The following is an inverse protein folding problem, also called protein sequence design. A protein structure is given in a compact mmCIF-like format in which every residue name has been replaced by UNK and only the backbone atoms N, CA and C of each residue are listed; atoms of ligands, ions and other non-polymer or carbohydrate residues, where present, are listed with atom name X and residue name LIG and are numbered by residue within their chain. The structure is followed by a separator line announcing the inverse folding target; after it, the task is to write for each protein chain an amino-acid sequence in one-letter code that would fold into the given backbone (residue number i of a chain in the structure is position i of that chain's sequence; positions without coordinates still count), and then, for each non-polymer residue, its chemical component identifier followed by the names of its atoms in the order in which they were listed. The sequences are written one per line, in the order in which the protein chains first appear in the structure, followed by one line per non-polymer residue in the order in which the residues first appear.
data_IF_028135027613
#
_entry.id   IF_028135027613
#
_cell.length_a   1.000
_cell.length_b   1.000
_cell.length_c   1.000
_cell.angle_alpha   90.00
_cell.angle_beta   90.00
_cell.angle_gamma   90.00
#
_symmetry.space_group_name_H-M   'P 1'
#
loop_
_entity.id
_entity.type
_entity.pdbx_description
1 polymer ?
#
# COMPACT_ATOMS: atom_id res chain seq x y z
N UNK A 1 -9.99 -58.58 -3.38
CA UNK A 1 -10.54 -57.41 -3.94
C UNK A 1 -10.25 -55.80 -3.51
N UNK A 2 -10.02 -55.05 -4.00
CA UNK A 2 -9.95 -53.76 -3.13
C UNK A 2 -9.88 -52.57 -4.07
N UNK A 3 -10.95 -51.85 -4.53
CA UNK A 3 -11.33 -51.18 -5.22
C UNK A 3 -10.77 -49.87 -4.55
N UNK A 4 -9.63 -49.43 -5.27
CA UNK A 4 -8.51 -47.75 -5.16
C UNK A 4 -9.68 -46.87 -5.78
N UNK A 5 -10.28 -46.46 -4.88
CA UNK A 5 -11.08 -44.90 -5.71
C UNK A 5 -10.47 -43.78 -5.65
N UNK A 6 -10.15 -43.79 -7.62
CA UNK A 6 -9.79 -42.67 -7.80
C UNK A 6 -10.14 -41.20 -7.70
N UNK A 7 -9.19 -40.57 -6.58
CA UNK A 7 -9.72 -39.37 -6.49
C UNK A 7 -10.25 -38.37 -7.45
N UNK A 8 -11.26 -38.54 -7.61
CA UNK A 8 -11.62 -37.08 -8.98
C UNK A 8 -10.64 -35.65 -8.39
N UNK A 9 -10.29 -35.39 -9.52
CA UNK A 9 -9.52 -33.90 -9.88
C UNK A 9 -11.18 -33.16 -9.50
N UNK A 10 -11.06 -32.10 -8.49
CA UNK A 10 -12.01 -30.89 -8.37
C UNK A 10 -12.68 -30.70 -9.92
N UNK A 11 -13.34 -30.69 -10.17
CA UNK A 11 -14.17 -30.02 -11.62
C UNK A 11 -14.24 -28.45 -11.61
N UNK A 12 -14.01 -28.12 -13.02
CA UNK A 12 -13.49 -26.65 -13.19
C UNK A 12 -14.41 -25.66 -12.80
N UNK A 13 -15.46 -25.79 -11.88
CA UNK A 13 -16.78 -24.95 -11.60
C UNK A 13 -16.32 -23.92 -10.04
N UNK A 14 -15.27 -23.83 -9.74
CA UNK A 14 -15.10 -23.20 -8.42
C UNK A 14 -14.28 -22.12 -8.83
N UNK A 15 -14.22 -21.92 -9.85
CA UNK A 15 -13.27 -19.93 -9.82
C UNK A 15 -13.90 -18.81 -9.30
N UNK A 16 -14.02 -19.37 -8.36
CA UNK A 16 -14.34 -18.14 -7.50
C UNK A 16 -14.08 -16.34 -8.16
N UNK A 17 -15.40 -16.13 -8.99
CA UNK A 17 -15.50 -15.35 -10.10
C UNK A 17 -14.63 -13.49 -9.58
N UNK A 18 -13.65 -13.29 -10.40
CA UNK A 18 -12.43 -13.03 -9.93
C UNK A 18 -12.93 -11.20 -9.61
N UNK A 19 -12.97 -10.68 -8.80
CA UNK A 19 -13.77 -9.37 -8.31
C UNK A 19 -12.81 -8.27 -9.11
N UNK A 20 -13.30 -7.75 -10.25
CA UNK A 20 -12.68 -6.87 -11.17
C UNK A 20 -12.68 -4.96 -10.48
N UNK A 21 -13.49 -4.90 -9.94
CA UNK A 21 -13.70 -3.83 -8.92
C UNK A 21 -12.41 -3.51 -8.34
N UNK A 22 -12.24 -4.92 -7.21
CA UNK A 22 -11.22 -4.80 -6.47
C UNK A 22 -10.07 -4.93 -7.25
N UNK A 23 -9.34 -5.73 -8.37
CA UNK A 23 -8.40 -5.00 -8.70
C UNK A 23 -8.42 -3.95 -9.72
N UNK A 24 -9.52 -3.17 -9.83
CA UNK A 24 -9.48 -1.60 -10.27
C UNK A 24 -8.72 -1.05 -9.02
N UNK A 25 -9.60 -1.13 -8.15
CA UNK A 25 -8.55 -0.32 -6.66
C UNK A 25 -6.90 -0.76 -6.35
N UNK A 26 -6.95 -1.62 -6.49
CA UNK A 26 -5.13 -2.18 -6.66
C UNK A 26 -5.12 -1.01 -7.54
N UNK A 27 -5.04 -1.52 -8.59
CA UNK A 27 -4.66 -0.32 -9.71
C UNK A 27 -4.63 1.37 -9.54
N UNK A 28 -5.70 2.10 -9.17
CA UNK A 28 -5.52 3.26 -9.22
C UNK A 28 -4.76 3.04 -7.74
N UNK A 29 -4.79 2.67 -6.22
CA UNK A 29 -3.66 2.59 -5.28
C UNK A 29 -2.37 2.86 -5.47
N UNK A 30 -1.99 1.87 -6.46
CA UNK A 30 -0.48 1.75 -6.78
C UNK A 30 -0.33 2.66 -7.65
N UNK A 31 -1.04 3.22 -8.68
CA UNK A 31 -0.19 4.29 -9.69
C UNK A 31 -0.11 5.48 -8.63
N UNK A 32 -1.06 5.61 -7.23
CA UNK A 32 -0.89 6.53 -6.29
C UNK A 32 0.50 6.51 -5.80
N UNK A 33 0.16 5.42 -5.37
CA UNK A 33 1.73 5.35 -4.32
C UNK A 33 2.96 5.65 -5.25
N UNK A 34 3.02 5.51 -6.55
CA UNK A 34 4.31 5.95 -7.56
C UNK A 34 3.60 7.41 -7.63
N UNK A 35 2.88 8.20 -7.55
CA UNK A 35 2.96 9.09 -7.76
C UNK A 35 3.21 10.19 -6.45
N UNK A 36 3.00 9.71 -5.22
CA UNK A 36 3.25 9.82 -3.77
C UNK A 36 5.09 9.60 -3.91
N UNK A 37 5.83 8.73 -4.40
CA UNK A 37 7.92 8.60 -4.65
C UNK A 37 7.77 9.36 -5.85
N UNK A 38 7.33 9.79 -6.50
CA UNK A 38 8.12 9.89 -7.68
C UNK A 38 7.57 11.94 -7.75
N UNK A 39 6.97 12.61 -6.74
CA UNK A 39 6.30 14.16 -6.61
C UNK A 39 6.98 14.04 -5.35
N UNK A 40 7.10 13.42 -4.53
CA UNK A 40 8.12 13.88 -2.91
C UNK A 40 9.13 15.07 -3.09
N UNK A 41 9.51 14.77 -3.95
CA UNK A 41 11.17 15.66 -4.10
C UNK A 41 10.87 16.77 -4.27
N UNK A 42 9.52 17.32 -4.93
CA UNK A 42 9.37 18.51 -5.63
C UNK A 42 8.63 19.87 -4.66
N UNK A 43 8.37 18.69 -3.14
CA UNK A 43 7.39 19.27 -2.58
C UNK A 43 8.38 20.61 -1.66
N UNK A 44 7.84 21.86 -1.46
CA UNK A 44 8.26 22.78 -0.66
C UNK A 44 9.06 23.50 -1.84
N UNK A 45 9.20 23.77 -2.69
CA UNK A 45 9.56 24.58 -3.94
C UNK A 45 8.63 25.52 -4.50
N UNK A 46 9.01 26.67 -4.04
CA UNK A 46 8.08 27.97 -5.07
C UNK A 46 7.54 27.64 -6.85
N UNK A 47 7.86 27.10 -7.34
CA UNK A 47 7.31 26.56 -8.41
C UNK A 47 6.31 25.36 -8.94
N UNK A 48 5.96 24.75 -7.63
CA UNK A 48 6.19 23.45 -8.08
C UNK A 48 4.29 23.31 -7.38
N UNK A 49 3.66 24.11 -7.18
CA UNK A 49 1.99 23.72 -7.07
C UNK A 49 1.62 22.47 -7.79
N UNK A 50 1.84 21.72 -8.97
CA UNK A 50 1.28 20.94 -9.68
C UNK A 50 1.90 19.65 -8.89
N UNK A 51 3.14 19.19 -8.22
CA UNK A 51 3.82 18.29 -7.59
C UNK A 51 2.84 18.57 -5.95
N UNK A 52 2.57 19.16 -5.43
CA UNK A 52 1.91 19.87 -4.09
C UNK A 52 0.49 18.95 -4.50
N UNK A 53 -0.29 19.45 -5.54
CA UNK A 53 -1.78 18.93 -5.73
C UNK A 53 -1.36 17.19 -5.95
N UNK A 54 -0.90 16.55 -6.89
CA UNK A 54 -0.32 15.18 -7.56
C UNK A 54 -0.57 14.65 -5.97
N UNK A 55 0.91 15.01 -5.12
CA UNK A 55 1.36 14.62 -3.83
C UNK A 55 -0.19 13.91 -2.98
N UNK A 56 -0.97 15.67 -2.81
CA UNK A 56 -1.74 15.51 -1.72
C UNK A 56 -3.00 14.34 -1.83
N UNK A 57 -3.53 14.75 -3.60
CA UNK A 57 -4.37 13.82 -3.74
C UNK A 57 -4.22 12.16 -3.79
N UNK A 58 -2.88 11.79 -3.90
CA UNK A 58 -2.45 10.50 -3.80
C UNK A 58 -2.35 9.61 -2.20
N UNK A 59 -3.09 10.69 -1.59
CA UNK A 59 -2.68 10.34 0.20
C UNK A 59 -3.81 8.88 0.28
N UNK A 60 -4.55 8.99 -0.01
CA UNK A 60 -5.77 8.09 -0.19
C UNK A 60 -5.01 6.40 -0.50
N UNK A 61 -3.94 6.68 -1.58
CA UNK A 61 -3.45 5.46 -2.39
C UNK A 61 -2.87 4.13 -1.20
N UNK A 62 -2.41 4.41 0.25
CA UNK A 62 -1.98 3.43 0.84
C UNK A 62 -3.32 3.39 1.99
N UNK A 63 -4.01 4.31 2.68
CA UNK A 63 -5.40 3.69 3.03
C UNK A 63 -6.72 2.48 1.97
N UNK A 64 -6.21 2.80 0.61
CA UNK A 64 -6.74 1.58 -0.11
C UNK A 64 -6.59 0.51 -0.15
N UNK A 65 -4.62 0.52 -0.13
CA UNK A 65 -4.40 -1.09 -0.14
C UNK A 65 -4.66 -1.54 1.45
N UNK A 66 -4.65 -1.16 2.40
CA UNK A 66 -5.50 -2.04 3.67
C UNK A 66 -6.88 -2.34 3.35
N UNK A 67 -7.86 -1.20 3.02
CA UNK A 67 -8.58 -1.50 2.78
C UNK A 67 -9.67 -2.58 1.77
N UNK A 68 -8.52 -2.79 1.22
CA UNK A 68 -8.64 -3.92 -0.16
C UNK A 68 -8.24 -5.09 0.83
N UNK A 69 -7.20 -5.06 1.46
CA UNK A 69 -6.67 -6.49 2.36
C UNK A 69 -8.23 -7.22 3.25
N UNK A 70 -8.57 -5.87 3.87
CA UNK A 70 -9.84 -5.85 4.93
C UNK A 70 -11.00 -6.49 4.28
N UNK A 71 -11.14 -5.83 2.90
CA UNK A 71 -12.31 -6.59 2.21
C UNK A 71 -12.21 -8.01 1.88
N UNK A 72 -10.83 -8.09 1.15
CA UNK A 72 -10.35 -9.74 0.67
C UNK A 72 -10.87 -10.22 2.24
N UNK A 73 -10.17 -10.18 3.06
CA UNK A 73 -9.75 -10.91 3.97
C UNK A 73 -10.99 -11.46 5.36
N UNK A 74 -11.32 -10.35 5.85
CA UNK A 74 -12.40 -10.19 6.62
C UNK A 74 -13.63 -11.06 6.09
N UNK A 75 -14.60 -11.61 6.63
CA UNK A 75 -15.27 -12.46 6.54
C UNK A 75 -14.91 -14.19 5.73
N UNK A 76 -13.79 -13.79 5.47
CA UNK A 76 -13.46 -15.09 4.62
C UNK A 76 -13.35 -16.54 5.60
N UNK A 77 -13.87 -17.53 5.04
CA UNK A 77 -14.16 -19.11 5.75
C UNK A 77 -12.78 -19.87 6.12
N UNK A 78 -11.57 -19.84 5.83
CA UNK A 78 -10.24 -20.01 6.06
C UNK A 78 -9.00 -18.79 6.29
N UNK A 79 -9.03 -18.41 7.15
CA UNK A 79 -7.93 -17.43 7.81
C UNK A 79 -8.42 -17.89 9.52
N UNK A 80 -7.68 -19.45 9.52
CA UNK A 80 -7.07 -20.00 10.90
C UNK A 80 -5.47 -19.33 10.96
N UNK A 81 -4.90 -20.06 12.01
CA UNK A 81 -4.00 -19.30 11.96
C UNK A 81 -2.59 -19.95 11.53
N UNK A 82 -3.13 -21.21 10.69
CA UNK A 82 -2.41 -21.69 9.65
C UNK A 82 -1.74 -21.17 8.05
N UNK A 83 -3.57 -20.54 7.76
CA UNK A 83 -3.70 -19.39 6.90
C UNK A 83 -2.53 -18.16 7.16
N UNK A 84 -2.41 -17.69 8.82
CA UNK A 84 -2.23 -16.61 8.56
C UNK A 84 -0.18 -16.86 8.67
N UNK A 85 -0.08 -17.74 8.98
CA UNK A 85 1.58 -18.36 9.85
C UNK A 85 1.71 -18.24 7.75
N UNK A 86 1.13 -19.14 6.93
CA UNK A 86 1.59 -19.42 5.58
C UNK A 86 1.64 -17.87 4.46
N UNK A 87 1.10 -16.69 5.00
CA UNK A 87 1.02 -15.36 4.45
C UNK A 87 2.08 -14.44 5.30
N UNK A 88 2.04 -14.99 6.15
CA UNK A 88 3.52 -14.31 6.72
C UNK A 88 4.67 -14.74 6.36
N UNK A 89 4.72 -16.30 6.53
CA UNK A 89 5.86 -17.14 5.48
C UNK A 89 6.64 -16.32 3.75
N UNK A 90 4.79 -16.20 3.42
CA UNK A 90 5.26 -15.59 2.13
C UNK A 90 5.63 -14.33 2.18
N UNK A 91 5.45 -13.41 2.78
CA UNK A 91 5.69 -11.93 2.92
C UNK A 91 7.40 -12.25 3.39
N UNK A 92 8.08 -12.99 4.06
CA UNK A 92 9.42 -12.65 4.83
C UNK A 92 9.83 -13.15 3.41
N UNK A 93 9.84 -14.21 2.65
CA UNK A 93 10.27 -14.93 1.61
C UNK A 93 10.29 -13.88 0.46
N UNK A 94 9.29 -13.24 -0.13
CA UNK A 94 9.47 -12.02 -0.67
C UNK A 94 10.33 -11.37 -0.93
N UNK A 95 10.14 -10.42 0.69
CA UNK A 95 11.20 -9.65 1.32
C UNK A 95 12.81 -10.01 1.31
N UNK A 96 13.21 -11.43 1.65
CA UNK A 96 14.60 -12.01 0.94
C UNK A 96 15.15 -11.94 -0.24
N UNK A 97 14.33 -12.78 -1.09
CA UNK A 97 14.38 -12.30 -2.34
C UNK A 97 14.72 -11.36 -3.03
N UNK A 98 14.14 -9.94 -2.90
CA UNK A 98 14.22 -8.79 -3.16
C UNK A 98 15.36 -8.35 -3.02
N UNK A 99 15.53 -8.16 -1.18
CA UNK A 99 17.01 -8.08 -1.02
C UNK A 99 18.07 -8.72 -1.49
N UNK A 100 17.90 -10.02 -1.62
CA UNK A 100 19.05 -10.63 -2.26
C UNK A 100 19.50 -10.31 -3.55
N UNK A 101 18.26 -10.42 -4.67
CA UNK A 101 18.56 -9.89 -5.91
C UNK A 101 19.29 -8.34 -5.95
N UNK A 102 18.70 -7.56 -5.21
CA UNK A 102 19.20 -6.09 -4.99
C UNK A 102 20.88 -6.10 -4.39
N UNK A 103 20.76 -6.88 -3.36
CA UNK A 103 22.30 -7.00 -2.89
C UNK A 103 23.32 -7.82 -4.20
N UNK A 104 22.85 -8.58 -4.32
CA UNK A 104 23.68 -9.35 -5.88
C UNK A 104 23.88 -7.84 -6.74
N UNK A 105 22.91 -7.29 -7.27
CA UNK A 105 23.10 -6.49 -7.96
C UNK A 105 24.21 -5.37 -7.79
N UNK A 106 24.17 -4.96 -6.57
CA UNK A 106 24.83 -4.03 -5.94
C UNK A 106 26.13 -4.51 -5.86
N UNK A 107 26.56 -5.43 -5.39
CA UNK A 107 28.02 -6.25 -5.40
C UNK A 107 28.61 -6.56 -6.73
N UNK A 108 27.40 -6.73 -7.55
CA UNK A 108 28.29 -7.08 -9.39
C UNK A 108 28.87 -5.07 -10.00
N UNK A 109 28.18 -4.44 -9.60
CA UNK A 109 28.14 -2.69 -9.74
C UNK A 109 29.41 -2.59 -9.26
N UNK A 110 29.76 -2.92 -7.75
CA UNK A 110 30.93 -2.57 -7.08
C UNK A 110 32.48 -3.39 -7.54
N UNK A 111 31.75 -4.44 -8.02
CA UNK A 111 32.97 -5.23 -8.64
C UNK A 111 33.61 -4.70 -10.02
N UNK A 112 32.45 -4.18 -10.65
CA UNK A 112 32.40 -3.21 -12.50
C UNK A 112 33.13 -2.26 -11.90
N UNK A 113 32.79 -1.60 -10.69
CA UNK A 113 33.66 -0.19 -10.77
C UNK A 113 34.60 -0.01 -9.90
N UNK A 114 35.86 -1.05 -9.85
CA UNK A 114 37.12 -1.44 -8.94
C UNK A 114 37.01 -1.16 -7.69
N UNK A 115 35.73 -0.89 -6.83
CA UNK A 115 35.75 -1.00 -5.54
C UNK A 115 35.26 -2.52 -4.64
N UNK A 116 35.74 -2.96 -5.00
CA UNK A 116 35.52 -4.60 -4.20
C UNK A 116 35.24 -4.35 -2.52
N UNK A 117 34.30 -4.43 -2.02
CA UNK A 117 33.79 -4.31 -0.93
C UNK A 117 32.30 -5.86 -0.85
N UNK A 118 33.23 -6.62 -0.85
CA UNK A 118 32.15 -7.73 -0.39
C UNK A 118 31.40 -7.27 1.37
N UNK A 119 30.28 -6.82 1.66
CA UNK A 119 29.76 -6.54 2.90
C UNK A 119 28.52 -7.91 2.93
N UNK A 120 28.77 -9.38 3.61
CA UNK A 120 27.91 -10.25 3.87
C UNK A 120 27.04 -10.15 4.66
N UNK A 121 26.81 -9.13 5.50
CA UNK A 121 25.79 -9.10 6.60
C UNK A 121 25.15 -7.80 5.77
N UNK A 122 25.44 -6.95 4.95
CA UNK A 122 24.34 -6.29 4.41
C UNK A 122 23.07 -6.43 3.89
N UNK A 123 22.76 -7.99 3.59
CA UNK A 123 21.86 -8.67 3.03
C UNK A 123 20.66 -8.40 4.17
N UNK A 124 21.12 -8.97 5.75
CA UNK A 124 20.81 -9.57 6.55
C UNK A 124 19.85 -8.14 7.23
N UNK A 125 21.17 -6.81 7.69
CA UNK A 125 20.62 -5.64 7.99
C UNK A 125 19.79 -5.03 6.54
N UNK A 126 19.30 -5.22 5.49
CA UNK A 126 18.36 -4.33 4.58
C UNK A 126 17.32 -5.35 5.27
N UNK A 127 17.66 -6.91 5.04
CA UNK A 127 15.89 -7.41 5.52
C UNK A 127 15.33 -7.22 6.62
N UNK A 128 15.80 -6.79 7.89
CA UNK A 128 15.62 -6.06 8.77
C UNK A 128 15.03 -4.86 8.80
N UNK A 129 15.91 -3.85 8.42
CA UNK A 129 15.18 -2.83 7.96
C UNK A 129 14.58 -2.01 7.28
N UNK A 130 14.13 -2.80 6.18
CA UNK A 130 13.37 -3.03 5.66
C UNK A 130 12.04 -2.73 5.95
N UNK A 131 11.33 -3.64 6.82
CA UNK A 131 9.82 -3.48 7.79
C UNK A 131 9.82 -2.07 8.62
N UNK A 132 11.19 -1.37 8.38
CA UNK A 132 10.94 -0.27 9.52
C UNK A 132 11.62 1.13 9.18
N UNK A 133 10.90 1.21 7.47
CA UNK A 133 11.81 2.16 6.78
C UNK A 133 12.77 2.60 6.51
N UNK A 134 13.27 1.45 6.39
CA UNK A 134 14.98 1.80 6.82
C UNK A 134 15.68 0.97 5.51
N UNK A 135 16.69 1.98 4.87
CA UNK A 135 17.53 1.24 3.52
C UNK A 135 16.91 1.61 2.35
N UNK A 136 16.95 0.72 1.31
CA UNK A 136 16.70 0.57 0.09
C UNK A 136 15.45 0.21 0.07
N UNK A 137 14.87 -0.31 0.67
CA UNK A 137 13.88 -0.75 0.65
C UNK A 137 12.45 0.06 1.81
N UNK A 138 12.93 1.55 2.12
CA UNK A 138 11.89 2.00 3.07
C UNK A 138 10.48 1.42 2.53
N UNK A 139 10.13 1.30 1.68
CA UNK A 139 8.42 1.56 1.36
C UNK A 139 8.04 0.02 1.70
N UNK A 140 8.49 -0.98 2.19
CA UNK A 140 8.60 -2.42 2.75
C UNK A 140 8.21 -2.36 4.00
N UNK A 141 7.65 -1.29 4.50
CA UNK A 141 7.08 -1.01 6.42
C UNK A 141 5.15 -1.38 5.94
N UNK A 142 5.48 -1.33 4.69
CA UNK A 142 3.60 -2.00 4.47
C UNK A 142 4.04 -3.63 4.86
N UNK A 143 4.28 -4.00 4.39
CA UNK A 143 4.85 -5.62 4.86
C UNK A 143 5.04 -5.86 6.09
N UNK A 144 5.88 -4.86 7.41
CA UNK A 144 5.79 -4.98 8.67
C UNK A 144 4.62 -4.71 9.40
N UNK A 145 3.82 -4.10 8.40
CA UNK A 145 2.00 -3.49 9.19
C UNK A 145 1.77 -4.86 8.50
N UNK A 146 1.51 -5.42 7.36
CA UNK A 146 0.66 -6.69 7.05
C UNK A 146 0.95 -8.02 7.88
N UNK A 147 2.46 -8.04 8.13
CA UNK A 147 2.62 -9.22 8.96
C UNK A 147 1.77 -8.92 10.58
N UNK A 148 1.43 -8.21 10.94
CA UNK A 148 1.14 -7.58 12.41
C UNK A 148 -0.54 -8.63 12.10
N UNK A 149 -1.05 -7.25 10.55
CA UNK A 149 -2.56 -7.73 10.61
C UNK A 149 -2.56 -8.99 10.05
N UNK A 150 -2.34 -9.81 9.26
CA UNK A 150 -2.02 -11.26 9.73
C UNK A 150 -1.57 -12.10 10.83
N UNK A 151 -1.07 -11.70 12.07
CA UNK A 151 -0.97 -12.56 12.80
C UNK A 151 -2.05 -12.00 13.97
N UNK A 152 -2.81 -10.71 13.31
CA UNK A 152 -4.11 -10.47 14.65
C UNK A 152 -5.46 -11.36 13.52
N UNK A 153 -5.34 -11.30 12.43
CA UNK A 153 -6.56 -11.85 11.34
C UNK A 153 -7.52 -13.13 11.62
N UNK A 154 -6.69 -14.30 12.48
CA UNK A 154 -7.55 -14.90 13.06
C UNK A 154 -8.52 -14.67 14.52
N UNK A 155 -8.16 -13.66 15.30
CA UNK A 155 -9.06 -12.65 15.55
C UNK A 155 -10.00 -11.55 15.60
N UNK A 156 -9.41 -10.64 14.64
CA UNK A 156 -9.79 -10.01 13.86
C UNK A 156 -11.22 -10.98 13.40
N UNK A 157 -11.37 -11.75 12.34
CA UNK A 157 -12.18 -12.44 12.12
C UNK A 157 -13.01 -13.10 12.87
N UNK A 158 -13.07 -13.48 13.82
CA UNK A 158 -13.67 -14.13 15.46
C UNK A 158 -14.66 -12.45 15.55
N UNK A 159 -13.99 -11.68 15.87
CA UNK A 159 -14.69 -9.92 16.03
C UNK A 159 -15.56 -9.59 14.68
N UNK A 160 -15.29 -10.22 13.50
CA UNK A 160 -16.26 -10.08 12.37
C UNK A 160 -17.59 -10.47 12.10
N UNK A 161 -17.45 -11.69 12.65
CA UNK A 161 -18.42 -12.66 13.01
C UNK A 161 -19.70 -12.13 13.56
N UNK A 162 -19.54 -11.69 14.65
CA UNK A 162 -20.11 -10.87 15.30
C UNK A 162 -20.13 -9.32 15.46
N UNK A 163 -21.58 -9.10 15.00
CA UNK A 163 -21.74 -7.45 14.54
C UNK A 163 -21.54 -6.59 15.36
N UNK A 164 -22.05 -6.67 16.89
CA UNK A 164 -21.79 -6.23 17.86
C UNK A 164 -20.18 -6.15 18.50
N UNK A 165 -19.29 -7.22 18.21
CA UNK A 165 -18.06 -7.14 18.81
C UNK A 165 -17.06 -6.68 17.37
N UNK A 166 -17.06 -6.77 16.13
CA UNK A 166 -16.81 -6.20 15.36
C UNK A 166 -17.78 -4.43 15.65
N UNK A 167 -18.45 -3.99 15.45
CA UNK A 167 -18.45 -2.36 15.67
C UNK A 167 -18.02 -1.58 16.76
N UNK A 168 -17.79 -2.46 17.93
CA UNK A 168 -17.34 -2.21 18.80
C UNK A 168 -15.65 -2.14 18.81
N UNK A 169 -15.17 -3.26 18.15
CA UNK A 169 -13.75 -3.47 17.88
C UNK A 169 -13.45 -1.64 16.37
N UNK A 170 -14.39 -1.24 15.89
CA UNK A 170 -13.71 -0.31 14.91
C UNK A 170 -14.55 0.90 15.70
N UNK A 171 -15.51 1.10 16.45
CA UNK A 171 -15.66 2.37 16.90
C UNK A 171 -14.33 2.87 17.57
N UNK A 172 -14.17 1.49 18.71
CA UNK A 172 -12.39 1.89 19.54
C UNK A 172 -11.38 2.05 18.72
N UNK A 173 -10.97 1.60 17.37
CA UNK A 173 -10.07 1.80 16.49
C UNK A 173 -10.09 3.53 16.08
N UNK A 174 -11.48 3.88 15.41
CA UNK A 174 -11.83 5.32 15.11
C UNK A 174 -11.71 6.17 16.60
N UNK A 175 -11.84 5.58 17.52
CA UNK A 175 -11.95 7.00 18.97
C UNK A 175 -9.85 6.91 18.94
N UNK A 176 -9.24 5.77 18.54
CA UNK A 176 -8.08 5.84 18.64
C UNK A 176 -7.16 6.30 17.91
N UNK A 177 -7.53 6.15 16.27
CA UNK A 177 -7.30 7.42 15.25
C UNK A 177 -7.59 8.24 15.23
N UNK A 178 -8.86 8.85 16.30
CA UNK A 178 -9.14 10.45 16.15
C UNK A 178 -7.97 11.01 17.34
N UNK A 179 -7.79 10.39 18.28
CA UNK A 179 -7.20 10.86 19.34
C UNK A 179 -5.68 10.83 18.70
N UNK A 180 -5.28 10.24 17.74
CA UNK A 180 -3.91 10.36 17.18
C UNK A 180 -3.60 11.57 15.94
N UNK A 181 -5.28 12.03 15.39
CA UNK A 181 -5.05 13.16 14.67
C UNK A 181 -5.11 14.35 15.53
N UNK A 182 -5.54 14.35 16.62
CA UNK A 182 -6.14 15.31 17.85
C UNK A 182 -4.50 16.10 18.02
N UNK A 183 -3.82 14.78 18.86
CA UNK A 183 -2.20 14.87 18.91
C UNK A 183 -1.33 15.71 17.76
N UNK A 184 -1.80 15.06 16.28
CA UNK A 184 -1.04 15.94 15.35
C UNK A 184 -1.12 17.08 15.11
N UNK A 185 -2.55 17.82 15.00
CA UNK A 185 -3.27 19.15 15.12
C UNK A 185 -2.50 19.50 15.94
N UNK A 186 -2.50 19.28 17.25
CA UNK A 186 -1.87 20.04 18.56
C UNK A 186 -0.38 20.46 18.43
N UNK A 187 0.50 19.94 17.30
CA UNK A 187 2.17 19.91 17.57
C UNK A 187 2.36 18.96 18.67
N UNK A 188 1.72 17.87 19.37
CA UNK A 188 2.09 17.07 20.68
C UNK A 188 2.24 18.17 21.78
N UNK A 189 1.16 19.17 22.03
CA UNK A 189 1.24 19.83 22.95
C UNK A 189 -0.08 19.34 24.06
N UNK A 190 -1.20 18.57 23.39
CA UNK A 190 -2.16 17.97 24.75
C UNK A 190 -1.48 16.59 25.01
N UNK A 191 -0.61 15.81 24.08
CA UNK A 191 -0.26 14.69 24.49
C UNK A 191 1.45 14.32 23.09
N UNK A 192 2.19 14.12 23.70
CA UNK A 192 3.63 13.72 22.62
C UNK A 192 2.81 13.32 21.20
N UNK A 193 3.25 14.31 20.13
CA UNK A 193 3.08 13.59 19.02
C UNK A 193 3.54 12.42 18.46
N UNK A 194 2.83 11.50 18.59
CA UNK A 194 3.15 10.00 18.35
C UNK A 194 3.37 9.23 16.62
N UNK A 195 2.98 10.28 16.09
CA UNK A 195 3.14 9.57 14.54
C UNK A 195 4.92 10.47 13.75
N UNK A 196 5.15 10.96 14.30
CA UNK A 196 6.82 11.40 13.85
C UNK A 196 7.40 10.46 14.62
N UNK A 197 7.50 9.91 15.98
CA UNK A 197 8.79 9.12 16.64
C UNK A 197 7.79 7.41 16.42
N UNK A 198 6.90 7.01 15.72
CA UNK A 198 6.04 5.81 15.73
C UNK A 198 6.79 5.45 14.54
N UNK A 199 7.49 4.44 13.97
CA UNK A 199 7.88 4.03 12.33
C UNK A 199 6.04 3.58 11.58
N UNK A 200 5.95 4.13 10.33
CA UNK A 200 4.72 3.71 10.24
C UNK A 200 4.54 1.80 10.16
N UNK A 201 4.79 0.67 10.18
CA UNK A 201 4.81 -0.52 10.45
C UNK A 201 3.96 -0.70 11.72
N UNK A 202 3.97 0.63 12.60
CA UNK A 202 3.49 0.10 14.04
C UNK A 202 2.44 1.17 14.03
N UNK A 203 2.00 2.43 13.16
CA UNK A 203 0.90 2.98 13.31
C UNK A 203 -0.28 2.06 13.24
N UNK A 204 -0.82 0.94 14.32
CA UNK A 204 -1.41 0.26 13.70
C UNK A 204 -2.96 0.85 13.89
N UNK A 205 -3.24 2.21 15.11
CA UNK A 205 -4.17 2.98 14.90
C UNK A 205 -4.84 3.42 13.15
N UNK A 206 -3.98 3.87 12.08
CA UNK A 206 -4.20 3.62 11.22
C UNK A 206 -4.33 2.46 10.59
N UNK A 207 -3.91 1.40 10.45
CA UNK A 207 -3.77 0.83 9.61
C UNK A 207 -4.94 -0.63 9.82
N UNK A 208 -5.23 -0.93 11.04
CA UNK A 208 -5.84 -2.00 11.33
C UNK A 208 -7.24 -1.00 11.04
N UNK A 209 -7.78 0.43 11.16
CA UNK A 209 -8.76 1.18 11.08
C UNK A 209 -8.82 1.53 9.71
N UNK A 210 -8.28 1.33 8.81
CA UNK A 210 -8.39 0.98 7.05
C UNK A 210 -8.79 0.01 7.20
N UNK A 211 -7.98 -1.42 7.38
CA UNK A 211 -8.51 -2.67 6.79
C UNK A 211 -9.60 -2.75 7.76
N UNK A 212 -9.93 -2.09 8.75
CA UNK A 212 -11.49 -2.78 9.65
C UNK A 212 -12.80 -2.09 8.54
N UNK A 213 -12.24 -1.04 8.24
CA UNK A 213 -13.13 -0.20 7.32
C UNK A 213 -13.19 -0.56 6.42
N UNK A 214 -12.07 -1.10 5.25
CA UNK A 214 -12.38 -2.26 4.13
C UNK A 214 -13.62 -3.50 4.15
N UNK A 215 -13.90 -3.98 5.45
CA UNK A 215 -14.33 -5.20 6.36
C UNK A 215 -15.96 -4.52 6.23
N UNK A 216 -16.04 -3.19 7.01
CA UNK A 216 -17.13 -2.64 7.17
C UNK A 216 -17.97 -2.75 5.95
N UNK A 217 -17.17 -2.18 4.75
CA UNK A 217 -18.26 -1.30 3.69
C UNK A 217 -18.05 -3.13 2.59
N UNK A 218 -17.63 -4.09 2.92
CA UNK A 218 -17.53 -5.24 2.71
C UNK A 218 -19.30 -5.65 3.27
N UNK A 219 -19.19 -5.34 4.88
CA UNK A 219 -20.17 -6.06 5.46
C UNK A 219 -21.86 -5.68 4.70
N UNK A 220 -21.58 -4.09 4.57
CA UNK A 220 -22.71 -2.85 4.74
C UNK A 220 -23.25 -2.76 3.21
N UNK A 221 -22.56 -3.34 2.01
CA UNK A 221 -22.33 -2.79 0.96
C UNK A 221 -23.18 -1.79 0.30
N UNK A 222 -22.45 -0.43 0.70
CA UNK A 222 -23.29 0.85 0.91
C UNK A 222 -23.63 1.48 -0.74
N UNK A 223 -24.86 1.43 -0.68
CA UNK A 223 -24.79 2.55 -2.37
C UNK A 223 -23.97 3.18 -2.54
N UNK A 224 -23.18 3.16 -3.82
CA UNK A 224 -22.49 3.55 -4.80
C UNK A 224 -22.54 5.37 -4.44
N UNK A 225 -21.67 5.90 -4.45
CA UNK A 225 -21.04 7.28 -4.69
C UNK A 225 -21.76 7.89 -6.12
N UNK A 226 -21.54 9.10 -5.49
CA UNK A 226 -21.52 9.77 -7.14
C UNK A 226 -20.13 10.45 -7.00
N UNK A 227 -19.26 10.66 -8.58
CA UNK A 227 -18.08 11.26 -8.73
C UNK A 227 -18.08 13.02 -7.81
N UNK A 228 -19.18 13.62 -7.66
CA UNK A 228 -19.29 14.91 -7.28
C UNK A 228 -18.96 14.86 -5.79
N UNK A 229 -18.90 13.99 -5.01
CA UNK A 229 -18.28 13.97 -3.91
C UNK A 229 -17.08 13.67 -3.18
N UNK A 230 -16.69 12.76 -4.42
CA UNK A 230 -15.33 12.10 -4.40
C UNK A 230 -14.46 13.76 -4.44
N UNK A 231 -14.96 14.61 -5.62
CA UNK A 231 -14.48 15.57 -6.42
C UNK A 231 -14.61 17.07 -5.27
N UNK A 232 -15.45 16.82 -4.46
CA UNK A 232 -16.00 17.79 -3.29
C UNK A 232 -14.85 17.76 -2.12
N UNK A 233 -14.39 15.97 -1.70
CA UNK A 233 -14.31 16.21 -0.48
C UNK A 233 -12.52 15.78 -1.45
N UNK A 234 -12.02 15.82 -2.08
CA UNK A 234 -10.50 15.91 -2.86
C UNK A 234 -10.33 17.76 -2.41
N UNK A 235 -11.13 18.33 -3.36
CA UNK A 235 -10.61 19.78 -2.97
C UNK A 235 -10.47 20.32 -1.24
N UNK A 236 -11.46 19.57 -0.72
CA UNK A 236 -11.86 19.94 0.81
C UNK A 236 -10.13 19.07 1.57
N UNK A 237 -9.73 17.89 0.90
CA UNK A 237 -8.35 17.31 1.02
C UNK A 237 -7.74 18.07 1.10
N UNK A 238 -7.37 18.95 0.02
CA UNK A 238 -6.32 19.33 -0.94
C UNK A 238 -6.15 21.15 0.11
N UNK A 239 -7.46 22.10 0.13
CA UNK A 239 -7.30 22.81 1.07
C UNK A 239 -6.77 22.75 1.94
N UNK A 240 -7.82 21.43 3.34
CA UNK A 240 -6.83 21.42 4.46
C UNK A 240 -5.67 20.89 4.87
N UNK A 241 -4.96 20.03 3.69
CA UNK A 241 -3.68 19.74 3.52
C UNK A 241 -2.77 21.12 3.66
N UNK A 242 -3.34 21.79 2.74
CA UNK A 242 -2.20 23.00 1.96
C UNK A 242 -2.01 24.22 3.47
N UNK A 243 -3.48 24.18 3.59
CA UNK A 243 -3.62 25.15 5.14
C UNK A 243 -2.64 24.57 5.80
N UNK A 244 -2.81 23.54 6.40
CA UNK A 244 -2.13 22.71 7.63
C UNK A 244 -0.84 22.96 7.46
N UNK A 245 -0.32 22.83 6.12
CA UNK A 245 1.36 22.51 6.08
C UNK A 245 2.06 24.36 5.91
N UNK A 246 1.13 25.12 5.79
CA UNK A 246 1.12 26.34 5.97
C UNK A 246 1.59 26.93 7.25
N UNK A 247 0.55 26.17 8.22
CA UNK A 247 0.56 26.85 9.81
C UNK A 247 1.87 26.04 10.63
N UNK A 248 1.77 24.24 10.38
CA UNK A 248 2.65 23.71 11.28
C UNK A 248 4.34 23.22 10.57
N UNK A 249 4.17 23.68 9.46
CA UNK A 249 5.60 22.89 8.72
C UNK A 249 5.57 21.78 8.09
N UNK A 250 4.43 20.92 8.18
CA UNK A 250 4.70 19.72 8.33
C UNK A 250 4.40 19.40 6.64
N UNK A 251 5.37 18.53 5.61
CA UNK A 251 4.92 18.72 4.45
C UNK A 251 4.55 17.54 4.15
N UNK A 252 4.63 15.96 4.86
CA UNK A 252 4.60 14.66 4.50
C UNK A 252 2.90 14.29 4.66
N UNK A 253 2.16 13.61 3.39
CA UNK A 253 1.24 13.21 3.57
C UNK A 253 1.16 12.43 4.63
N UNK A 254 1.95 11.44 5.00
CA UNK A 254 1.08 10.77 5.90
C UNK A 254 1.35 11.40 7.47
N UNK A 255 1.34 12.44 8.10
CA UNK A 255 0.52 13.03 9.20
C UNK A 255 -0.90 12.98 8.94
N UNK A 256 -1.22 12.69 7.76
CA UNK A 256 -3.02 13.12 7.48
C UNK A 256 -3.48 12.00 7.56
N UNK A 257 -3.08 10.46 7.41
CA UNK A 257 -3.85 9.55 7.09
C UNK A 257 -4.89 9.09 8.68
N UNK A 258 -5.24 9.50 9.84
CA UNK A 258 -5.80 9.81 10.67
C UNK A 258 -6.65 10.82 10.56
N UNK A 259 -6.65 11.88 9.61
CA UNK A 259 -7.34 13.25 9.47
C UNK A 259 -8.85 12.57 8.89
N UNK A 260 -10.15 12.84 9.34
CA UNK A 260 -11.41 12.93 9.29
C UNK A 260 -11.91 12.87 7.42
N UNK A 261 -11.13 14.01 7.10
CA UNK A 261 -11.20 14.23 5.47
C UNK A 261 -10.38 13.36 4.81
N UNK A 262 -9.51 12.61 5.60
CA UNK A 262 -8.73 11.61 4.19
C UNK A 262 -9.32 10.47 4.90
N UNK A 263 -10.21 9.83 5.87
CA UNK A 263 -10.68 8.88 6.19
C UNK A 263 -12.30 8.96 4.83
N UNK A 264 -12.64 10.01 5.20
CA UNK A 264 -13.76 10.20 4.54
C UNK A 264 -13.73 9.70 2.66
N UNK A 265 -12.29 10.67 2.39
CA UNK A 265 -12.26 10.96 0.99
C UNK A 265 -11.84 9.61 0.53
N UNK A 266 -11.33 8.46 1.40
CA UNK A 266 -10.86 7.39 1.32
C UNK A 266 -11.77 6.27 1.34
N UNK A 267 -12.67 6.65 2.14
CA UNK A 267 -14.03 5.54 2.08
C UNK A 267 -14.66 5.58 0.96
N UNK A 268 -15.32 6.99 0.75
CA UNK A 268 -15.69 7.13 -0.85
C UNK A 268 -15.42 6.93 -1.98
N UNK A 269 -13.87 7.09 -2.59
CA UNK A 269 -13.05 6.44 -3.39
C UNK A 269 -13.19 5.07 -3.34
N UNK A 270 -13.46 4.02 -2.31
CA UNK A 270 -13.60 3.47 -2.20
C UNK A 270 -14.60 2.17 -2.47
N UNK A 271 -15.41 2.65 -2.11
CA UNK A 271 -17.05 2.37 -2.47
C UNK A 271 -17.13 2.88 -3.86
N UNK A 272 -16.87 3.64 -4.10
CA UNK A 272 -16.93 4.17 -5.87
C UNK A 272 -16.54 3.21 -6.62
N UNK A 273 -14.91 3.33 -6.20
CA UNK A 273 -14.26 1.90 -7.05
C UNK A 273 -14.68 0.81 -7.23
N UNK A 274 -15.21 0.07 -5.90
CA UNK A 274 -16.07 -1.11 -5.94
C UNK A 274 -17.58 -1.16 -6.57
N UNK A 275 -18.25 -0.07 -6.88
CA UNK A 275 -19.41 -0.06 -7.31
C UNK A 275 -19.05 0.11 -8.95
N UNK A 276 -17.57 0.24 -9.16
CA UNK A 276 -17.19 0.56 -11.09
C UNK A 276 -17.83 -0.98 -11.69
N UNK A 277 -18.88 -0.91 -12.80
CA UNK A 277 -18.63 -2.35 -13.23
C UNK A 277 -17.81 -2.56 -14.60
N UNK A 278 -16.51 -3.44 -14.13
CA UNK A 278 -15.33 -3.63 -14.89
C UNK A 278 -15.33 -4.58 -16.07
N UNK A 279 -15.75 -4.30 -17.40
CA UNK A 279 -15.62 -5.36 -18.31
C UNK A 279 -14.07 -5.87 -18.22
N UNK A 280 -14.55 -7.33 -18.62
CA UNK A 280 -13.05 -7.97 -18.90
C UNK A 280 -12.46 -7.18 -19.83
N UNK A 281 -11.41 -7.17 -19.40
CA UNK A 281 -10.09 -6.21 -19.86
C UNK A 281 -8.89 -7.01 -19.77
N UNK A 282 -7.95 -7.08 -20.95
CA UNK A 282 -6.74 -7.59 -20.80
C UNK A 282 -5.65 -6.64 -19.55
N UNK A 283 -6.07 -5.36 -19.98
CA UNK A 283 -5.18 -4.56 -19.24
C UNK A 283 -5.23 -4.44 -17.93
N UNK A 284 -6.54 -4.62 -17.59
CA UNK A 284 -6.84 -4.56 -15.96
C UNK A 284 -6.42 -6.21 -15.56
N UNK A 285 -6.63 -7.23 -16.47
CA UNK A 285 -5.85 -8.19 -15.61
C UNK A 285 -4.72 -8.32 -15.80
N UNK A 286 -4.10 -7.81 -16.62
CA UNK A 286 -2.64 -7.80 -16.82
C UNK A 286 -1.95 -6.86 -15.24
N UNK A 287 -2.30 -5.47 -14.91
CA UNK A 287 -1.76 -4.91 -14.63
C UNK A 287 -1.96 -4.68 -12.60
N UNK A 288 -3.34 -6.28 -12.54
CA UNK A 288 -3.64 -6.15 -11.66
C UNK A 288 -2.58 -7.41 -10.68
N UNK A 289 -1.84 -8.35 -11.70
CA UNK A 289 -1.03 -8.90 -11.69
C UNK A 289 0.23 -8.46 -11.35
N UNK A 290 0.70 -7.46 -11.62
CA UNK A 290 1.77 -6.90 -11.95
C UNK A 290 1.79 -5.39 -10.30
N UNK A 291 0.66 -6.02 -9.92
CA UNK A 291 0.75 -5.18 -7.99
C UNK A 291 2.00 -4.89 -7.63
N UNK A 292 2.34 -6.18 -6.91
CA UNK A 292 3.21 -6.82 -6.31
C UNK A 292 4.96 -6.17 -6.92
N UNK A 293 4.90 -6.75 -7.69
CA UNK A 293 6.59 -6.68 -8.50
C UNK A 293 6.40 -5.03 -8.73
N UNK A 294 5.57 -4.34 -9.48
CA UNK A 294 5.94 -2.82 -9.57
C UNK A 294 6.08 -2.11 -7.87
N UNK A 295 5.12 -2.38 -7.17
CA UNK A 295 5.38 -2.08 -5.89
C UNK A 295 6.90 -2.16 -5.43
N UNK A 296 7.57 -3.53 -5.75
CA UNK A 296 9.06 -3.49 -5.38
C UNK A 296 9.48 -2.58 -6.22
N UNK A 297 9.60 -2.10 -7.09
CA UNK A 297 10.57 -1.40 -8.28
C UNK A 297 10.40 0.11 -7.90
N UNK A 298 9.29 0.16 -7.92
CA UNK A 298 9.14 1.55 -8.61
C UNK A 298 9.90 3.09 -7.53
N UNK A 299 9.92 2.69 -6.37
CA UNK A 299 10.64 3.38 -5.29
C UNK A 299 12.07 3.61 -5.67
N UNK A 300 12.95 2.53 -6.28
CA UNK A 300 14.10 2.70 -7.10
C UNK A 300 14.09 3.37 -8.16
N UNK A 301 13.39 3.32 -8.76
CA UNK A 301 13.11 4.13 -10.47
C UNK A 301 13.50 5.34 -9.91
N UNK A 302 11.87 5.72 -9.01
CA UNK A 302 11.68 7.21 -8.40
C UNK A 302 12.61 8.11 -8.07
N UNK A 303 13.81 7.43 -6.88
CA UNK A 303 14.90 7.64 -6.55
C UNK A 303 15.92 7.93 -7.28
N UNK A 304 16.03 6.99 -8.83
CA UNK A 304 17.07 7.34 -9.76
C UNK A 304 17.01 7.69 -10.57
N UNK A 305 15.28 8.22 -11.00
CA UNK A 305 14.73 8.95 -11.75
C UNK A 305 15.58 10.35 -11.53
N UNK A 306 14.87 10.86 -9.92
CA UNK A 306 14.99 12.12 -9.15
C UNK A 306 16.70 12.35 -9.57
N UNK A 307 17.49 11.64 -9.28
CA UNK A 307 19.26 11.85 -9.32
C UNK A 307 19.79 12.28 -10.86
N UNK A 308 18.99 11.08 -11.63
CA UNK A 308 19.85 11.95 -12.95
C UNK A 308 18.68 12.54 -13.96
N UNK A 309 17.88 13.48 -13.73
CA UNK A 309 17.28 14.20 -14.32
C UNK A 309 16.55 15.23 -13.81
N UNK A 310 16.96 15.71 -12.60
CA UNK A 310 17.14 16.99 -11.78
C UNK A 310 15.56 17.72 -11.33
N UNK A 311 15.36 18.52 -10.66
CA UNK A 311 14.33 18.77 -10.21
C UNK A 311 13.89 19.93 -10.27
N UNK A 312 13.84 20.79 -11.93
CA UNK A 312 13.57 22.31 -12.33
C UNK A 312 12.65 21.76 -13.37
N UNK A 313 11.61 23.05 -13.40
CA UNK A 313 10.14 22.79 -14.69
C UNK A 313 9.14 22.63 -14.05
N UNK A 314 8.15 23.35 -14.50
CA UNK A 314 6.58 22.89 -14.00
C UNK A 314 6.16 22.01 -13.87
N UNK A 315 6.56 20.89 -15.49
CA UNK A 315 6.35 19.74 -15.59
C UNK A 315 6.81 18.74 -15.35
N UNK A 316 7.83 18.66 -14.41
CA UNK A 316 8.93 17.87 -14.24
C UNK A 316 8.54 16.96 -13.28
N UNK A 317 7.10 16.90 -12.20
CA UNK A 317 6.27 16.11 -11.61
C UNK A 317 5.70 15.24 -12.11
N UNK A 318 4.97 15.57 -13.75
CA UNK A 318 4.26 14.70 -14.41
C UNK A 318 5.39 14.22 -15.26
N UNK A 319 5.90 14.44 -15.40
CA UNK A 319 7.16 13.59 -16.42
C UNK A 319 7.73 12.63 -15.37
N UNK A 320 8.29 12.54 -13.82
CA UNK A 320 8.61 11.86 -13.28
C UNK A 320 7.51 11.15 -13.11
N UNK A 321 6.36 11.41 -12.59
CA UNK A 321 5.15 10.27 -12.28
C UNK A 321 4.80 9.50 -13.33
N UNK A 322 4.91 9.82 -14.81
CA UNK A 322 4.72 8.95 -15.44
C UNK A 322 6.26 8.06 -16.71
N UNK A 323 7.06 8.67 -16.17
CA UNK A 323 8.27 8.19 -16.68
C UNK A 323 8.35 6.55 -15.70
N UNK A 324 8.40 6.96 -14.22
CA UNK A 324 8.71 5.90 -13.06
C UNK A 324 7.25 4.84 -13.12
N UNK A 325 6.30 5.30 -13.41
CA UNK A 325 5.25 4.23 -13.61
C UNK A 325 5.67 3.79 -14.78
N UNK A 326 5.79 4.19 -16.69
CA UNK A 326 6.11 3.12 -17.48
C UNK A 326 6.97 2.27 -17.16
N UNK A 327 8.32 2.68 -16.66
CA UNK A 327 9.75 2.03 -16.20
C UNK A 327 9.19 1.01 -15.06
N UNK A 328 8.48 1.22 -14.32
CA UNK A 328 7.86 0.35 -13.17
C UNK A 328 7.20 -0.73 -13.70
N UNK A 329 6.18 -0.67 -14.40
CA UNK A 329 5.49 -1.76 -15.37
C UNK A 329 6.18 -2.74 -16.08
N UNK A 330 6.81 -1.81 -17.00
CA UNK A 330 7.79 -2.15 -17.82
C UNK A 330 8.96 -3.32 -17.40
N UNK A 331 9.45 -2.95 -16.38
CA UNK A 331 10.62 -3.62 -15.68
C UNK A 331 10.06 -4.89 -15.00
N UNK A 332 8.58 -4.63 -13.92
CA UNK A 332 7.46 -5.70 -13.72
C UNK A 332 7.32 -6.50 -14.63
N UNK A 333 7.18 -6.43 -15.75
CA UNK A 333 6.20 -7.15 -17.07
C UNK A 333 7.47 -7.99 -17.58
N UNK A 334 8.88 -7.45 -17.43
CA UNK A 334 9.59 -8.03 -18.23
C UNK A 334 10.11 -9.38 -16.85
N UNK A 335 10.47 -8.74 -15.70
CA UNK A 335 10.67 -9.77 -14.31
C UNK A 335 9.32 -11.02 -14.40
N UNK A 336 8.43 -10.63 -14.80
CA UNK A 336 7.48 -11.60 -14.89
C UNK A 336 7.44 -12.48 -15.79
N UNK A 337 8.38 -12.57 -16.87
CA UNK A 337 8.54 -13.24 -18.08
C UNK A 337 9.52 -14.47 -17.66
N UNK A 338 10.39 -14.00 -16.77
CA UNK A 338 11.54 -14.71 -16.25
C UNK A 338 10.56 -16.32 -15.51
N UNK A 339 11.18 -17.60 -15.83
CA UNK A 339 10.41 -19.08 -15.42
C UNK A 339 10.68 -18.68 -14.17
N UNK A 340 9.88 -19.30 -13.35
CA UNK A 340 9.29 -19.17 -11.39
C UNK A 340 9.56 -17.59 -11.18
N UNK A 341 9.50 -17.24 -11.86
CA UNK A 341 9.34 -15.47 -11.07
C UNK A 341 8.38 -15.05 -10.27
N UNK A 342 7.54 -15.78 -11.17
CA UNK A 342 5.95 -15.61 -10.51
C UNK A 342 5.75 -16.83 -8.88
N UNK A 343 6.21 -17.81 -9.31
CA UNK A 343 6.38 -18.59 -7.70
C UNK A 343 7.10 -18.47 -6.78
N UNK A 344 8.16 -17.63 -7.04
CA UNK A 344 9.05 -16.74 -6.07
C UNK A 344 8.29 -15.11 -5.76
N UNK A 345 7.88 -14.16 -6.26
CA UNK A 345 7.46 -13.39 -6.24
C UNK A 345 6.28 -12.87 -5.95
N UNK A 346 5.16 -14.12 -5.80
CA UNK A 346 4.13 -14.63 -5.02
C UNK A 346 4.11 -14.76 -3.48
N UNK A 347 2.82 -13.45 -3.27
CA UNK A 347 2.72 -14.03 -1.17
C UNK A 347 1.51 -14.39 -1.18
#
# INVERSE_FOLDING_TARGET
MCDMEVDKLPAAGDLVSRNRSIDLVKIVAMFGVICLHSTSDYLGRESFYVADIMYRSAVVSVPLFFMVSGFLLLGRKRTDLHYSIGKILGILRYVAVTVFIYWVAMSLKHIISGNFSLDILLPLKYFVVSFFQGGPFAVYWYFGAMIIIYALLPVLNRCFVSKRAFLTLFAGLFLVQYIAFVQNLTNGEVLYASEPYVNQCFRLWNWLFYFCLGGLIKRYEPAGTRLVVIVVLGVVNLLFQMNYVSVIGVISCEFFYSSAVVVLLSAWVFVWLTGCKVKRSGLVDGLSRLFLPVYSVHYFIAVMFSDCFGRTGVFAPICSFVAVSVLSVGISYIVMKIPYADKLLRI
#
